data_IF_193285779415
#
_entry.id   IF_193285779415
#
_cell.length_a   1.000
_cell.length_b   1.000
_cell.length_c   1.000
_cell.angle_alpha   90.00
_cell.angle_beta   90.00
_cell.angle_gamma   90.00
#
_symmetry.space_group_name_H-M   'P 1'
#
loop_
_entity.id
_entity.type
_entity.pdbx_description
1 polymer ?
#
# COMPACT_ATOMS: atom_id res chain seq x y z
N UNK A 1 -43.16 58.75 14.92
CA UNK A 1 -42.00 59.06 14.07
C UNK A 1 -41.45 57.67 14.46
N UNK A 2 -41.63 56.13 14.30
CA UNK A 2 -40.55 54.75 14.64
C UNK A 2 -39.76 54.53 13.84
N UNK A 3 -38.48 54.63 14.64
CA UNK A 3 -36.86 53.96 13.96
C UNK A 3 -36.51 52.66 14.52
N UNK A 4 -37.01 51.99 13.57
CA UNK A 4 -36.75 50.39 13.27
C UNK A 4 -34.73 50.43 13.77
N UNK A 5 -34.14 50.05 14.58
CA UNK A 5 -33.24 49.52 14.26
C UNK A 5 -32.99 47.98 13.71
N UNK A 6 -32.83 47.90 12.22
CA UNK A 6 -32.27 46.57 11.54
C UNK A 6 -30.95 46.21 12.31
N UNK A 7 -30.78 44.88 12.64
CA UNK A 7 -29.46 44.39 13.09
C UNK A 7 -29.16 43.75 11.83
N UNK A 8 -28.06 43.96 11.41
CA UNK A 8 -27.63 43.05 10.33
C UNK A 8 -26.57 42.16 10.70
N UNK A 9 -27.04 40.82 10.48
CA UNK A 9 -26.64 39.37 11.06
C UNK A 9 -25.66 39.12 9.64
N UNK A 10 -24.58 39.10 9.77
CA UNK A 10 -23.27 38.56 8.78
C UNK A 10 -22.59 37.21 9.13
N UNK A 11 -23.62 36.71 8.43
CA UNK A 11 -23.58 34.81 8.52
C UNK A 11 -22.00 35.24 7.40
N UNK A 12 -20.60 34.84 8.36
CA UNK A 12 -19.88 34.45 7.80
C UNK A 12 -19.74 32.47 7.22
N UNK A 13 -19.75 32.78 5.80
CA UNK A 13 -19.63 31.09 5.27
C UNK A 13 -18.24 31.22 5.30
N UNK A 14 -17.74 29.27 6.19
CA UNK A 14 -16.81 29.44 6.28
C UNK A 14 -16.83 27.84 4.79
N UNK A 15 -16.30 28.32 3.50
CA UNK A 15 -15.70 28.01 2.53
C UNK A 15 -14.93 27.00 3.00
N UNK A 16 -14.86 26.07 3.73
CA UNK A 16 -13.92 24.73 3.59
C UNK A 16 -13.32 24.44 2.52
N UNK A 17 -12.35 25.11 1.95
CA UNK A 17 -11.63 24.83 0.56
C UNK A 17 -11.62 23.14 0.77
N UNK A 18 -12.21 22.70 0.44
CA UNK A 18 -11.14 20.66 0.35
C UNK A 18 -9.74 21.04 -0.78
N UNK A 19 -8.83 21.39 -0.16
CA UNK A 19 -7.65 21.11 -0.38
C UNK A 19 -7.64 19.66 -0.75
N UNK A 20 -7.52 19.65 -2.24
CA UNK A 20 -7.83 18.21 -2.76
C UNK A 20 -6.21 17.80 -2.20
N UNK A 21 -6.43 16.58 -1.41
CA UNK A 21 -4.61 15.58 -1.08
C UNK A 21 -4.39 15.48 -2.60
N UNK A 22 -3.15 15.60 -2.73
CA UNK A 22 -2.53 15.10 -4.36
C UNK A 22 -3.03 13.64 -4.33
N UNK A 23 -2.80 13.46 -5.93
CA UNK A 23 -2.94 11.76 -5.73
C UNK A 23 -1.76 10.93 -5.54
N UNK A 24 -1.99 10.12 -4.89
CA UNK A 24 -0.36 9.17 -4.58
C UNK A 24 0.06 8.74 -5.31
N UNK A 25 1.57 8.70 -5.28
CA UNK A 25 2.32 8.20 -6.12
C UNK A 25 3.35 7.33 -6.32
N UNK A 26 4.31 6.78 -7.02
CA UNK A 26 5.50 5.86 -6.68
C UNK A 26 6.07 7.01 -6.43
N UNK A 27 6.54 7.76 -7.25
CA UNK A 27 7.75 8.42 -7.14
C UNK A 27 7.80 10.04 -5.61
N UNK A 28 6.36 10.23 -5.22
CA UNK A 28 6.22 11.31 -3.82
C UNK A 28 6.32 10.51 -3.08
N UNK A 29 5.58 9.57 -2.93
CA UNK A 29 4.79 8.91 -1.47
C UNK A 29 5.61 7.61 -1.27
N UNK A 30 5.30 6.70 -2.56
CA UNK A 30 5.62 5.25 -1.61
C UNK A 30 7.36 4.93 -2.03
N UNK A 31 7.86 5.46 -3.29
CA UNK A 31 9.41 5.43 -3.28
C UNK A 31 10.32 5.76 -1.91
N UNK A 32 9.92 7.02 -1.08
CA UNK A 32 10.52 7.17 0.23
C UNK A 32 9.58 5.72 1.25
N UNK A 33 8.73 6.02 1.15
CA UNK A 33 8.15 5.04 2.43
C UNK A 33 9.58 3.32 2.46
N UNK A 34 9.14 2.79 1.11
CA UNK A 34 9.23 1.66 0.84
C UNK A 34 11.14 1.53 1.12
N UNK A 35 11.47 3.16 0.58
CA UNK A 35 13.48 3.47 1.04
C UNK A 35 13.58 3.29 2.66
N UNK A 36 12.16 4.24 3.19
CA UNK A 36 12.61 4.27 4.69
C UNK A 36 12.38 2.85 5.50
N UNK A 37 11.52 1.93 5.36
CA UNK A 37 11.01 1.15 6.08
C UNK A 37 11.33 0.01 5.47
N UNK A 38 12.18 -0.82 4.35
CA UNK A 38 12.01 -1.68 3.76
C UNK A 38 13.33 -2.21 3.77
N UNK A 39 14.34 -0.61 3.17
CA UNK A 39 15.52 -1.22 2.59
C UNK A 39 17.09 -2.03 2.72
N UNK A 40 16.61 -2.18 4.52
CA UNK A 40 17.44 -2.71 5.17
C UNK A 40 17.54 -4.57 4.66
N UNK A 41 16.53 -5.17 3.79
CA UNK A 41 16.56 -6.65 3.25
C UNK A 41 15.99 -6.41 1.99
N UNK A 42 15.55 -5.31 1.06
CA UNK A 42 14.65 -4.96 0.13
C UNK A 42 15.56 -4.03 -0.74
N UNK A 43 16.86 -3.96 -1.05
CA UNK A 43 17.55 -2.67 -1.68
C UNK A 43 17.79 -3.37 -3.27
N UNK A 44 18.99 -2.64 -3.80
CA UNK A 44 19.59 -2.92 -5.01
C UNK A 44 20.43 -3.99 -4.75
N UNK A 45 21.14 -4.45 -3.62
CA UNK A 45 21.58 -5.49 -3.37
C UNK A 45 20.90 -7.10 -3.44
N UNK A 46 19.43 -6.94 -2.73
CA UNK A 46 18.74 -7.69 -3.07
C UNK A 46 18.44 -8.31 -4.58
N UNK A 47 17.77 -9.71 -4.67
CA UNK A 47 17.55 -10.28 -5.82
C UNK A 47 15.94 -10.05 -6.59
N UNK A 48 15.92 -10.06 -7.28
CA UNK A 48 14.66 -9.76 -7.65
C UNK A 48 13.57 -11.16 -7.57
N UNK A 49 12.01 -10.91 -7.13
CA UNK A 49 11.30 -11.86 -7.11
C UNK A 49 11.38 -13.38 -7.79
N UNK A 50 11.37 -13.37 -9.02
CA UNK A 50 12.32 -14.78 -9.54
C UNK A 50 13.85 -15.04 -9.25
N UNK A 51 14.18 -14.43 -8.75
CA UNK A 51 15.72 -15.06 -8.16
C UNK A 51 15.42 -15.14 -7.33
N UNK A 52 14.76 -14.71 -6.37
CA UNK A 52 14.75 -14.75 -4.78
C UNK A 52 14.09 -16.46 -4.91
N UNK A 53 12.91 -16.70 -6.01
CA UNK A 53 12.10 -17.97 -5.70
C UNK A 53 13.15 -19.03 -5.78
N UNK A 54 14.43 -18.88 -6.66
CA UNK A 54 15.07 -19.96 -6.79
C UNK A 54 15.56 -20.20 -6.02
N UNK A 55 16.19 -19.77 -5.15
CA UNK A 55 16.56 -20.19 -3.74
C UNK A 55 16.01 -19.42 -2.50
N UNK A 56 15.03 -19.46 -1.55
CA UNK A 56 14.07 -18.61 -1.00
C UNK A 56 15.14 -18.57 0.45
N UNK A 57 15.96 -19.64 0.72
CA UNK A 57 16.31 -20.45 1.98
C UNK A 57 17.57 -19.75 2.43
N UNK A 58 18.53 -19.79 0.88
CA UNK A 58 19.57 -19.35 0.46
C UNK A 58 19.70 -17.67 0.72
N UNK A 59 19.02 -16.85 0.19
CA UNK A 59 18.24 -15.17 0.90
C UNK A 59 18.03 -15.09 1.97
N UNK A 60 17.01 -15.91 2.23
CA UNK A 60 16.46 -15.44 3.80
C UNK A 60 17.76 -15.66 5.22
N UNK A 61 18.50 -16.68 4.44
CA UNK A 61 19.98 -17.10 5.44
C UNK A 61 20.52 -15.81 5.32
N UNK A 62 20.93 -14.47 4.41
CA UNK A 62 21.60 -13.63 3.98
C UNK A 62 20.99 -12.32 4.29
N UNK A 63 19.67 -12.56 5.29
CA UNK A 63 19.14 -11.45 5.17
C UNK A 63 18.14 -10.37 4.37
N UNK A 64 18.00 -11.68 3.23
CA UNK A 64 18.12 -10.87 1.53
C UNK A 64 16.63 -11.00 1.56
N UNK A 65 15.35 -10.10 1.27
CA UNK A 65 13.96 -10.45 0.31
C UNK A 65 14.13 -10.00 -0.69
N UNK A 66 13.02 -10.23 -2.00
CA UNK A 66 12.69 -9.79 -2.89
C UNK A 66 13.22 -7.89 -3.16
N UNK A 67 13.83 -7.68 -4.01
CA UNK A 67 14.27 -6.33 -4.61
C UNK A 67 12.96 -5.30 -4.55
N UNK A 68 13.02 -3.88 -3.72
CA UNK A 68 12.00 -3.13 -4.21
C UNK A 68 12.04 -2.05 -4.49
N UNK A 69 13.34 -1.28 -4.49
CA UNK A 69 13.87 -0.41 -5.18
C UNK A 69 13.50 0.03 -5.70
N UNK A 70 13.12 -0.39 -7.36
CA UNK A 70 12.44 0.46 -8.06
C UNK A 70 11.20 0.03 -8.58
N UNK A 71 10.47 1.30 -9.52
CA UNK A 71 8.84 0.70 -9.75
C UNK A 71 8.53 -0.58 -10.10
N UNK A 72 9.43 -1.39 -10.88
CA UNK A 72 9.01 -2.44 -11.94
C UNK A 72 9.30 -3.77 -10.36
N UNK A 73 10.14 -3.64 -9.97
CA UNK A 73 10.51 -4.60 -8.77
C UNK A 73 9.25 -4.76 -7.89
N UNK A 74 8.87 -3.29 -7.49
CA UNK A 74 7.58 -3.17 -6.61
C UNK A 74 6.24 -3.69 -6.80
N UNK A 75 5.97 -3.70 -8.15
CA UNK A 75 5.06 -3.81 -9.03
C UNK A 75 4.92 -5.17 -9.34
N UNK A 76 6.10 -5.95 -9.29
CA UNK A 76 6.01 -7.09 -9.28
C UNK A 76 5.79 -8.50 -8.23
N UNK A 77 5.39 -7.76 -7.53
CA UNK A 77 5.33 -8.43 -6.25
C UNK A 77 3.09 -7.96 -6.06
N UNK A 78 2.87 -6.94 -7.06
CA UNK A 78 1.62 -6.82 -7.01
C UNK A 78 0.67 -7.23 -8.09
N UNK A 79 1.30 -7.48 -9.10
CA UNK A 79 0.84 -7.75 -10.31
C UNK A 79 1.08 -9.12 -10.71
N UNK A 80 2.62 -8.96 -11.34
CA UNK A 80 2.59 -10.17 -11.98
C UNK A 80 4.60 -10.10 -12.04
N UNK A 81 5.25 -11.51 -11.01
CA UNK A 81 4.75 -12.66 -11.01
C UNK A 81 4.79 -13.14 -10.07
N UNK A 82 4.52 -12.72 -8.62
CA UNK A 82 3.79 -12.97 -7.27
C UNK A 82 2.29 -12.09 -6.77
N UNK A 83 1.69 -12.03 -7.92
CA UNK A 83 0.35 -11.39 -7.44
C UNK A 83 -0.22 -11.69 -6.19
N UNK A 84 -0.47 -9.95 -5.57
CA UNK A 84 -0.81 -9.98 -3.85
C UNK A 84 0.10 -10.20 -2.80
N UNK A 85 1.02 -10.19 -3.03
CA UNK A 85 2.24 -10.67 -2.11
C UNK A 85 2.32 -9.57 -1.70
N UNK A 86 2.62 -8.09 -1.62
CA UNK A 86 2.95 -7.26 -1.73
C UNK A 86 1.82 -6.99 -0.18
N UNK A 87 0.79 -7.29 -1.08
CA UNK A 87 -0.39 -7.14 -0.05
C UNK A 87 -0.99 -7.74 1.12
N UNK A 88 -0.42 -9.11 0.88
CA UNK A 88 -0.13 -10.12 1.80
C UNK A 88 0.91 -9.92 3.02
N UNK A 89 1.62 -10.06 2.57
CA UNK A 89 2.58 -9.56 3.55
C UNK A 89 2.59 -8.21 4.39
N UNK A 90 2.02 -7.34 3.88
CA UNK A 90 1.47 -5.94 4.77
C UNK A 90 0.25 -5.77 5.26
N UNK A 91 -0.33 -6.76 4.52
CA UNK A 91 -2.13 -7.01 5.41
C UNK A 91 -2.34 -6.67 6.91
N UNK A 92 -2.77 -5.94 7.82
CA UNK A 92 -2.66 -5.68 9.18
C UNK A 92 -3.83 -6.78 9.44
N UNK A 93 -4.34 -7.72 8.78
CA UNK A 93 -4.81 -9.19 9.37
C UNK A 93 -6.42 -8.54 8.98
N UNK A 94 -6.75 -7.65 8.61
CA UNK A 94 -8.09 -6.98 8.83
C UNK A 94 -8.75 -8.35 7.25
N UNK A 95 -7.86 -8.28 5.92
CA UNK A 95 -8.36 -8.96 5.02
C UNK A 95 -7.92 -10.65 5.06
N UNK A 96 -7.71 -11.22 6.46
CA UNK A 96 -7.78 -12.72 6.56
C UNK A 96 -8.62 -13.21 7.60
N UNK A 97 -9.05 -14.66 7.65
CA UNK A 97 -9.91 -15.29 8.44
C UNK A 97 -9.55 -15.46 9.84
N UNK A 98 -7.97 -15.50 9.72
CA UNK A 98 -7.52 -16.31 10.92
C UNK A 98 -7.07 -14.05 11.67
N UNK A 99 -7.17 -13.38 10.87
CA UNK A 99 -7.52 -11.67 11.81
C UNK A 99 -5.54 -11.88 11.99
N UNK A 100 -4.96 -12.57 11.47
CA UNK A 100 -3.19 -12.36 11.93
C UNK A 100 -2.93 -11.62 10.52
N UNK A 101 -1.83 -10.13 11.03
CA UNK A 101 -1.36 -9.64 9.99
C UNK A 101 -0.22 -10.19 9.43
N UNK A 102 -0.02 -9.73 8.32
CA UNK A 102 0.76 -10.27 7.16
C UNK A 102 2.20 -9.87 8.07
N UNK A 103 3.60 -10.90 7.86
CA UNK A 103 4.46 -11.04 8.06
C UNK A 103 5.48 -9.60 8.70
N UNK A 104 5.33 -8.80 7.47
CA UNK A 104 6.13 -7.47 7.07
C UNK A 104 5.30 -6.18 7.21
N UNK A 105 3.71 -5.92 8.24
CA UNK A 105 3.15 -5.40 8.62
C UNK A 105 4.14 -4.76 9.83
N UNK A 106 4.63 -5.63 10.45
CA UNK A 106 5.43 -4.77 11.67
C UNK A 106 6.48 -3.64 11.21
N UNK A 107 6.96 -3.87 10.17
CA UNK A 107 8.17 -2.77 9.14
C UNK A 107 7.46 -1.86 8.60
N UNK A 108 6.40 -1.92 8.62
CA UNK A 108 5.36 -0.15 8.31
C UNK A 108 5.61 1.11 9.37
N UNK A 109 6.20 0.58 10.30
CA UNK A 109 6.56 1.52 11.49
C UNK A 109 6.51 0.84 12.76
N UNK A 110 6.80 1.86 13.91
CA UNK A 110 7.58 1.39 14.90
C UNK A 110 5.69 1.19 15.79
N UNK A 111 5.08 2.20 15.86
CA UNK A 111 3.77 2.20 16.34
C UNK A 111 2.61 1.44 15.46
N UNK A 112 1.85 1.28 16.03
CA UNK A 112 0.55 0.84 15.05
C UNK A 112 -0.01 2.41 14.58
N UNK A 113 -0.08 3.74 14.87
CA UNK A 113 -0.67 4.52 14.22
C UNK A 113 0.55 4.68 13.16
N UNK A 114 1.70 4.63 13.26
CA UNK A 114 2.64 5.00 12.02
C UNK A 114 2.39 3.63 11.21
N UNK A 115 2.04 2.26 11.27
CA UNK A 115 2.01 1.17 10.76
C UNK A 115 1.09 1.40 9.97
N UNK A 116 -0.38 1.99 10.18
CA UNK A 116 -1.81 2.06 9.86
C UNK A 116 -1.59 3.23 8.68
N UNK A 117 -1.06 4.90 9.37
CA UNK A 117 -0.38 5.69 8.54
C UNK A 117 0.05 5.14 6.46
N UNK A 118 1.14 4.60 7.21
CA UNK A 118 2.19 4.04 5.92
C UNK A 118 0.97 2.75 5.12
N UNK A 119 0.45 2.11 5.72
CA UNK A 119 -0.33 1.49 5.56
C UNK A 119 -1.39 1.85 4.19
N UNK A 120 -2.15 2.66 4.81
CA UNK A 120 -3.05 3.34 4.20
C UNK A 120 -2.38 4.53 2.69
N UNK A 121 -1.21 4.74 2.68
CA UNK A 121 -0.40 5.31 1.54
C UNK A 121 -0.19 4.56 0.84
N UNK A 122 0.21 3.11 1.01
CA UNK A 122 0.29 1.87 0.03
C UNK A 122 -1.08 1.18 -0.46
N UNK A 123 -2.10 1.61 0.43
CA UNK A 123 -3.62 1.28 -0.20
C UNK A 123 -4.15 2.18 -0.89
N UNK A 124 -3.82 3.54 -0.61
CA UNK A 124 -4.33 4.77 -1.77
C UNK A 124 -3.79 4.56 -3.12
N UNK A 125 -2.24 4.01 -3.09
CA UNK A 125 -1.52 4.50 -4.38
C UNK A 125 -1.73 3.10 -5.45
N UNK A 126 -2.24 1.99 -4.45
CA UNK A 126 -3.02 1.09 -5.66
C UNK A 126 -3.99 0.61 -5.79
N UNK A 127 -4.99 1.72 -5.01
CA UNK A 127 -6.08 1.82 -6.05
C UNK A 127 -7.18 1.28 -4.84
N UNK A 128 -8.36 2.21 -4.51
CA UNK A 128 -9.38 1.70 -4.28
C UNK A 128 -10.01 0.23 -4.75
N UNK A 129 -10.50 -0.83 -3.79
CA UNK A 129 -10.84 -2.43 -4.39
C UNK A 129 -9.58 -2.88 -4.72
N UNK A 130 -8.39 -2.39 -5.06
CA UNK A 130 -7.02 -3.08 -5.56
C UNK A 130 -6.35 -3.57 -4.47
N UNK A 131 -6.31 -3.86 -3.24
CA UNK A 131 -6.48 -4.72 -2.25
C UNK A 131 -6.01 -5.63 -1.44
N UNK A 132 -6.44 -6.46 -2.96
CA UNK A 132 -6.48 -7.94 -2.86
C UNK A 132 -5.29 -8.94 -2.65
N UNK A 133 -5.80 -10.11 -1.70
CA UNK A 133 -4.72 -11.11 -1.41
C UNK A 133 -4.56 -12.36 -2.35
N UNK A 134 -5.87 -12.24 -3.17
CA UNK A 134 -5.94 -13.14 -3.53
C UNK A 134 -4.45 -13.74 -4.60
N UNK A 135 -4.13 -14.75 -5.30
CA UNK A 135 -2.94 -14.79 -5.82
C UNK A 135 -3.56 -15.19 -7.09
N UNK A 136 -2.37 -15.56 -8.08
CA UNK A 136 -2.69 -15.73 -10.01
C UNK A 136 -3.22 -16.75 -10.13
N UNK A 137 -3.13 -17.83 -9.18
CA UNK A 137 -4.18 -19.43 -9.23
C UNK A 137 -4.63 -19.23 -7.66
N UNK A 138 -5.91 -20.09 -7.57
CA UNK A 138 -6.34 -20.62 -6.64
C UNK A 138 -5.76 -21.06 -5.90
N UNK A 139 -6.11 -20.99 -4.50
CA UNK A 139 -5.12 -21.59 -3.44
C UNK A 139 -6.03 -22.21 -2.34
N UNK A 140 -5.94 -23.56 -2.28
CA UNK A 140 -7.39 -23.80 -0.88
C UNK A 140 -8.80 -23.21 -1.90
N UNK A 141 -9.44 -22.43 -0.55
CA UNK A 141 -10.53 -21.81 -0.86
C UNK A 141 -10.06 -20.36 -1.63
N UNK A 142 -9.74 -19.93 -1.39
CA UNK A 142 -9.48 -18.49 -1.81
C UNK A 142 -8.90 -18.54 -3.48
N UNK A 143 -9.78 -17.75 -3.98
CA UNK A 143 -9.56 -17.92 -5.78
C UNK A 143 -8.91 -17.10 -6.13
N UNK A 144 -8.60 -17.81 -7.74
CA UNK A 144 -7.76 -16.68 -8.69
C UNK A 144 -7.93 -15.36 -8.27
N UNK A 145 -7.24 -14.42 -8.70
CA UNK A 145 -7.25 -12.91 -9.11
C UNK A 145 -7.91 -13.10 -10.59
N UNK A 146 -8.81 -12.05 -11.08
CA UNK A 146 -9.82 -12.14 -12.09
C UNK A 146 -8.58 -10.75 -12.29
N UNK A 147 -9.01 -10.78 -13.81
CA UNK A 147 -8.62 -9.25 -14.91
C UNK A 147 -9.62 -8.37 -13.96
N UNK A 148 -10.98 -8.33 -13.38
CA UNK A 148 -11.66 -7.12 -13.08
C UNK A 148 -10.78 -6.45 -11.78
N UNK A 149 -10.51 -7.87 -11.09
CA UNK A 149 -10.01 -7.57 -10.24
C UNK A 149 -8.61 -6.47 -10.04
N UNK A 150 -7.90 -7.26 -11.01
CA UNK A 150 -6.42 -6.03 -11.99
C UNK A 150 -6.66 -4.79 -12.03
N UNK A 151 -7.72 -5.01 -13.05
CA UNK A 151 -7.79 -3.61 -13.67
C UNK A 151 -8.42 -2.39 -12.51
N UNK A 152 -8.51 -2.66 -10.89
CA UNK A 152 -8.88 -1.77 -10.09
C UNK A 152 -7.41 -1.10 -9.81
N UNK A 153 -6.19 -1.35 -10.10
CA UNK A 153 -5.33 -1.10 -9.97
C UNK A 153 -4.29 -0.14 -10.26
N UNK A 154 -4.28 1.22 -9.54
CA UNK A 154 -3.66 2.31 -10.47
C UNK A 154 -2.21 2.44 -10.46
N UNK A 155 -1.69 2.07 -9.37
CA UNK A 155 0.00 2.26 -9.40
C UNK A 155 0.63 3.28 -9.95
N UNK A 156 0.07 4.71 -10.30
CA UNK A 156 0.77 5.96 -10.10
C UNK A 156 2.21 6.01 -10.06
N UNK A 157 3.18 6.13 -11.01
CA UNK A 157 4.54 6.45 -11.22
C UNK A 157 4.65 7.87 -10.36
#
# INVERSE_FOLDING_TARGET
MHKTKGILLLAAALASGAAGASEVTYRNDVAPLIQRQCFECHDGNSPSIVQFKTDEDGYKKKKLGPRLDTYADLSALIVWPDTGALMRRLDDGSGTPDKKPGNMYKHLGETEAERQANLATLKAWIGEGGWNLNRWKKRGDVPAITKEQLDTLKLNY
#
